data_IF_954496760542
#
_entry.id   IF_954496760542
#
_cell.length_a   1.000
_cell.length_b   1.000
_cell.length_c   1.000
_cell.angle_alpha   90.00
_cell.angle_beta   90.00
_cell.angle_gamma   90.00
#
_symmetry.space_group_name_H-M   'P 1'
#
loop_
_entity.id
_entity.type
_entity.pdbx_description
1 polymer ?
#
# COMPACT_ATOMS: atom_id res chain seq x y z
N UNK A 1 11.83 -0.74 12.16
CA UNK A 1 11.95 0.52 13.69
C UNK A 1 11.67 1.75 13.47
N UNK A 2 10.48 2.25 13.91
CA UNK A 2 10.19 3.75 14.02
C UNK A 2 8.38 4.27 14.18
N UNK A 3 7.90 2.94 14.11
CA UNK A 3 6.24 2.82 14.22
C UNK A 3 6.59 3.20 15.84
N UNK A 4 5.27 4.42 16.06
CA UNK A 4 4.84 4.40 17.59
C UNK A 4 4.02 3.24 18.26
N UNK A 5 4.19 3.50 19.20
CA UNK A 5 3.38 2.20 20.16
C UNK A 5 1.83 2.14 19.72
N UNK A 6 1.31 0.98 19.51
CA UNK A 6 -0.11 1.48 19.35
C UNK A 6 -0.13 1.73 17.72
N UNK A 7 0.67 2.16 16.60
CA UNK A 7 0.52 1.72 15.49
C UNK A 7 0.69 0.23 15.07
N UNK A 8 0.15 0.02 13.61
CA UNK A 8 0.97 -1.13 12.95
C UNK A 8 0.60 -0.32 11.36
N UNK A 9 1.72 -0.91 10.84
CA UNK A 9 1.58 -0.82 9.49
C UNK A 9 1.06 -2.06 8.41
N UNK A 10 0.76 -1.55 7.37
CA UNK A 10 -0.29 -2.27 6.04
C UNK A 10 0.58 -2.29 5.10
N UNK A 11 1.03 -3.04 4.43
CA UNK A 11 1.95 -3.06 3.49
C UNK A 11 0.78 -3.47 2.35
N UNK A 12 0.72 -3.05 0.98
CA UNK A 12 0.24 -3.77 -0.17
C UNK A 12 1.14 -3.82 -1.64
N UNK A 13 1.57 -4.81 -1.52
CA UNK A 13 2.89 -5.77 -2.21
C UNK A 13 2.00 -5.39 -3.93
N UNK A 14 3.01 -4.35 -4.30
CA UNK A 14 2.78 -4.89 -5.78
C UNK A 14 3.19 -5.88 -6.72
N UNK A 15 4.35 -6.52 -5.99
CA UNK A 15 4.76 -7.90 -6.82
C UNK A 15 3.73 -8.96 -6.29
N UNK A 16 3.40 -9.62 -7.21
CA UNK A 16 3.31 -10.84 -7.19
C UNK A 16 3.71 -12.10 -6.60
N UNK A 17 3.49 -12.68 -5.71
CA UNK A 17 4.03 -14.47 -5.64
C UNK A 17 4.16 -14.04 -3.96
N UNK A 18 3.45 -13.32 -2.78
CA UNK A 18 3.27 -13.68 -1.64
C UNK A 18 5.04 -14.03 -0.93
N UNK A 19 5.82 -13.22 -1.23
CA UNK A 19 7.30 -14.25 -1.14
C UNK A 19 7.96 -12.62 0.14
N UNK A 20 7.14 -11.50 -0.24
CA UNK A 20 7.69 -10.18 0.27
C UNK A 20 7.77 -10.21 2.20
N UNK A 21 6.91 -10.89 2.15
CA UNK A 21 6.93 -11.56 4.23
C UNK A 21 7.94 -11.96 4.97
N UNK A 22 8.07 -12.49 3.79
CA UNK A 22 9.22 -13.66 4.43
C UNK A 22 10.79 -12.53 4.07
N UNK A 23 10.93 -12.01 3.57
CA UNK A 23 11.81 -10.98 2.64
C UNK A 23 12.23 -9.70 3.62
N UNK A 24 10.99 -9.00 3.81
CA UNK A 24 10.82 -8.07 4.72
C UNK A 24 11.38 -8.75 5.96
N UNK A 25 11.19 -9.94 6.70
CA UNK A 25 11.78 -10.37 7.91
C UNK A 25 13.00 -10.61 7.98
N UNK A 26 13.36 -11.25 6.63
CA UNK A 26 15.08 -11.75 6.85
C UNK A 26 15.78 -10.22 6.72
N UNK A 27 15.09 -9.28 6.05
CA UNK A 27 15.87 -8.13 5.88
C UNK A 27 15.79 -7.27 7.63
N UNK A 28 14.99 -7.58 8.49
CA UNK A 28 14.46 -7.18 9.44
C UNK A 28 15.77 -7.77 10.87
N UNK A 29 15.75 -8.82 10.40
CA UNK A 29 16.36 -10.21 11.14
C UNK A 29 18.21 -9.84 11.30
N UNK A 30 18.95 -9.64 9.94
CA UNK A 30 20.13 -8.91 9.49
C UNK A 30 20.31 -7.48 9.82
N UNK A 31 19.38 -6.77 10.24
CA UNK A 31 19.59 -5.03 10.80
C UNK A 31 19.25 -4.86 11.70
N UNK A 32 18.70 -5.66 12.87
CA UNK A 32 17.83 -5.34 14.31
C UNK A 32 18.00 -6.88 15.17
N UNK A 33 18.55 -7.99 14.55
CA UNK A 33 18.52 -9.10 15.34
C UNK A 33 16.73 -9.62 15.63
N UNK A 34 15.68 -9.54 15.05
CA UNK A 34 14.20 -10.29 15.22
C UNK A 34 13.51 -9.23 14.54
N UNK A 35 12.22 -9.01 14.55
CA UNK A 35 11.19 -8.47 14.29
C UNK A 35 11.02 -7.41 14.74
N UNK A 36 10.54 -6.42 13.89
CA UNK A 36 10.60 -5.10 15.15
C UNK A 36 8.79 -4.50 14.12
N UNK A 37 7.86 -3.95 15.04
CA UNK A 37 6.73 -3.16 14.96
C UNK A 37 5.48 -4.41 14.69
N UNK A 38 4.55 -3.96 14.35
CA UNK A 38 3.47 -4.83 14.38
C UNK A 38 3.17 -4.50 12.34
N UNK A 39 3.15 -5.39 11.77
CA UNK A 39 2.77 -5.03 10.74
C UNK A 39 2.25 -6.17 9.52
N UNK A 40 1.76 -5.83 8.52
CA UNK A 40 1.02 -7.11 7.57
C UNK A 40 1.18 -6.37 6.49
N UNK A 41 0.65 -7.82 5.55
CA UNK A 41 0.69 -7.31 3.93
C UNK A 41 0.02 -8.11 3.54
N UNK A 42 -1.12 -7.10 2.40
CA UNK A 42 -2.30 -7.56 1.66
C UNK A 42 -1.86 -8.04 0.65
N UNK A 43 -1.61 -9.06 0.10
CA UNK A 43 -1.52 -9.06 -1.50
C UNK A 43 -2.59 -9.33 -2.85
N UNK A 44 -3.89 -8.91 -2.61
CA UNK A 44 -4.75 -8.65 -3.08
C UNK A 44 -4.97 -7.61 -3.94
N UNK A 45 -4.11 -6.76 -4.32
CA UNK A 45 -4.17 -5.65 -4.58
C UNK A 45 -2.94 -5.23 -5.79
N UNK A 46 -2.28 -6.68 -6.22
CA UNK A 46 -1.35 -6.41 -6.70
C UNK A 46 -1.77 -5.75 -8.43
N UNK A 47 -2.85 -6.01 -8.75
CA UNK A 47 -3.07 -5.92 -10.33
C UNK A 47 -2.54 -7.09 -11.56
N UNK A 48 -2.63 -8.16 -10.96
CA UNK A 48 -1.90 -8.98 -12.07
C UNK A 48 -0.10 -8.68 -11.97
N UNK A 49 0.08 -7.71 -11.05
CA UNK A 49 1.92 -7.87 -10.26
C UNK A 49 2.47 -6.45 -10.45
N UNK A 50 3.80 -6.46 -10.93
CA UNK A 50 4.98 -5.11 -11.02
C UNK A 50 4.36 -4.34 -12.45
N UNK A 51 4.47 -3.46 -12.62
CA UNK A 51 4.30 -2.68 -13.65
C UNK A 51 2.84 -3.20 -14.87
N UNK A 52 1.74 -3.95 -14.03
CA UNK A 52 0.48 -4.20 -14.91
C UNK A 52 -0.46 -3.02 -13.92
N UNK A 53 -1.14 -2.68 -14.89
CA UNK A 53 -2.35 -1.82 -14.84
C UNK A 53 -3.27 -2.81 -15.19
N UNK A 54 -4.25 -2.61 -14.77
CA UNK A 54 -6.01 -2.92 -15.59
C UNK A 54 -6.38 -1.70 -15.78
N UNK A 55 -8.17 -1.89 -16.70
CA UNK A 55 -8.71 -0.76 -16.84
C UNK A 55 -9.41 -0.39 -15.18
N UNK A 56 -10.17 -1.35 -14.91
CA UNK A 56 -10.44 -0.57 -13.52
C UNK A 56 -9.49 0.21 -12.70
N UNK A 57 -7.78 -0.16 -12.53
CA UNK A 57 -6.78 0.66 -11.80
C UNK A 57 -6.83 2.12 -12.56
N UNK A 58 -6.76 2.22 -14.08
CA UNK A 58 -7.06 3.69 -14.81
C UNK A 58 -7.79 3.88 -14.35
N UNK A 59 -9.24 3.51 -14.74
CA UNK A 59 -10.66 4.09 -14.61
C UNK A 59 -10.63 4.40 -12.53
N UNK A 60 -10.32 4.33 -11.49
CA UNK A 60 -9.86 4.66 -10.22
C UNK A 60 -9.01 5.48 -10.01
N UNK A 61 -7.69 5.91 -10.78
CA UNK A 61 -6.54 6.40 -10.70
C UNK A 61 -7.26 8.17 -11.79
N UNK A 62 -8.28 8.33 -12.16
CA UNK A 62 -8.34 8.89 -12.90
C UNK A 62 -9.50 9.58 -12.37
N UNK A 63 -10.40 8.68 -11.49
CA UNK A 63 -12.00 9.18 -11.13
C UNK A 63 -11.35 10.11 -9.45
N UNK A 64 -10.05 9.53 -8.82
CA UNK A 64 -8.94 9.96 -7.77
C UNK A 64 -9.12 11.05 -7.93
N UNK A 65 -7.87 11.38 -9.02
CA UNK A 65 -7.69 12.63 -9.49
C UNK A 65 -8.50 13.70 -9.89
N UNK A 66 -9.49 13.48 -10.36
CA UNK A 66 -10.93 14.26 -10.75
C UNK A 66 -11.18 14.84 -9.59
N UNK A 67 -11.31 13.68 -8.54
CA UNK A 67 -12.31 13.96 -7.17
C UNK A 67 -11.48 14.96 -6.65
N UNK A 68 -10.03 14.44 -6.13
CA UNK A 68 -9.40 15.47 -4.91
C UNK A 68 -8.07 16.30 -6.03
N UNK A 69 -7.69 16.15 -7.21
CA UNK A 69 -7.07 17.00 -8.12
C UNK A 69 -5.41 17.02 -7.44
N UNK A 70 -5.03 15.08 -7.26
CA UNK A 70 -3.54 14.88 -6.88
C UNK A 70 -3.13 14.15 -7.74
N UNK A 71 -2.48 14.05 -8.76
CA UNK A 71 -2.32 12.79 -10.20
C UNK A 71 -1.59 11.82 -9.15
N UNK A 72 -2.03 10.74 -9.79
CA UNK A 72 -2.05 9.09 -9.21
C UNK A 72 -1.05 8.36 -10.62
N UNK A 73 -0.09 8.27 -9.60
CA UNK A 73 1.39 7.41 -10.66
C UNK A 73 0.29 5.89 -10.23
N UNK A 74 0.69 5.16 -11.42
CA UNK A 74 -0.09 3.63 -11.45
C UNK A 74 0.58 2.65 -11.34
N UNK A 75 1.62 2.47 -11.13
CA UNK A 75 2.93 1.15 -10.56
C UNK A 75 2.44 0.74 -9.39
N UNK A 76 2.75 1.53 -8.36
CA UNK A 76 2.66 2.02 -7.38
C UNK A 76 1.36 3.08 -6.37
N UNK A 77 1.17 4.18 -6.42
CA UNK A 77 0.33 4.75 -5.95
C UNK A 77 -0.95 4.15 -5.71
N UNK A 78 -1.60 4.24 -7.10
CA UNK A 78 -2.93 4.00 -7.50
C UNK A 78 -2.96 2.88 -6.97
N UNK A 79 -3.05 1.87 -6.42
CA UNK A 79 -2.79 0.17 -6.12
C UNK A 79 -2.82 0.67 -4.36
N UNK A 80 -2.44 1.31 -4.01
CA UNK A 80 -1.88 1.36 -2.68
C UNK A 80 -3.32 2.19 -2.24
N UNK A 81 -3.35 3.21 -2.81
CA UNK A 81 -5.13 4.18 -2.37
C UNK A 81 -6.12 3.17 -3.22
N UNK A 82 -5.86 2.42 -3.72
CA UNK A 82 -6.94 1.59 -4.38
C UNK A 82 -7.68 0.75 -3.42
N UNK A 83 -6.74 -0.47 -2.66
CA UNK A 83 -6.27 -0.83 -1.77
C UNK A 83 -7.37 -0.01 -0.57
N UNK A 84 -6.95 0.94 0.10
CA UNK A 84 -7.50 2.01 1.19
C UNK A 84 -8.40 2.09 0.78
N UNK A 85 -9.59 2.00 -0.57
CA UNK A 85 -10.85 2.54 -0.52
C UNK A 85 -11.78 1.43 -0.33
N UNK A 86 -11.04 0.09 -0.62
CA UNK A 86 -11.98 -1.29 -0.34
C UNK A 86 -11.46 -1.51 0.67
N UNK A 87 -10.25 -1.66 1.17
CA UNK A 87 -10.52 -1.88 2.91
C UNK A 87 -11.48 -1.09 3.53
N UNK A 88 -11.57 -0.44 3.48
CA UNK A 88 -12.59 0.44 4.22
C UNK A 88 -14.05 0.79 3.97
N UNK A 89 -14.43 0.24 2.75
CA UNK A 89 -15.58 -0.35 2.22
C UNK A 89 -16.15 -1.84 2.38
N UNK A 90 -15.06 -2.41 2.98
CA UNK A 90 -14.77 -3.61 3.60
C UNK A 90 -15.16 -3.43 4.99
N UNK A 91 -15.14 -2.51 5.36
CA UNK A 91 -14.93 -2.23 7.09
C UNK A 91 -13.66 -2.48 7.72
N UNK A 92 -12.45 -2.91 7.02
CA UNK A 92 -11.20 -3.54 7.80
C UNK A 92 -10.76 -2.53 9.03
N UNK A 93 -11.46 -1.44 8.78
CA UNK A 93 -10.98 -0.63 9.67
C UNK A 93 -11.91 0.18 11.16
N UNK A 94 -12.01 0.05 12.05
CA UNK A 94 -12.92 0.54 12.99
C UNK A 94 -13.21 2.08 13.22
N UNK A 95 -14.65 2.35 13.03
CA UNK A 95 -14.80 3.71 12.83
C UNK A 95 -13.94 4.78 13.96
N UNK A 96 -13.51 5.88 13.11
CA UNK A 96 -12.75 6.82 14.13
C UNK A 96 -10.65 6.21 14.07
N UNK A 97 -10.89 5.49 13.09
CA UNK A 97 -9.63 4.96 12.96
C UNK A 97 -8.33 6.29 12.03
N UNK A 98 -7.91 6.44 12.19
CA UNK A 98 -6.88 7.19 11.62
C UNK A 98 -5.87 6.76 10.64
N UNK A 99 -5.97 6.94 9.03
CA UNK A 99 -4.86 6.15 8.31
C UNK A 99 -4.49 7.24 7.46
N UNK A 100 -3.48 6.60 7.75
CA UNK A 100 -1.69 7.59 7.01
C UNK A 100 -1.13 6.75 6.13
N UNK A 101 -1.61 7.00 4.96
CA UNK A 101 -1.01 6.65 3.44
C UNK A 101 0.38 7.01 3.25
N UNK A 102 1.25 6.26 3.23
CA UNK A 102 3.03 6.56 2.59
C UNK A 102 2.81 6.81 1.48
N UNK A 103 2.86 8.12 0.56
CA UNK A 103 3.08 8.19 -0.83
C UNK A 103 4.86 8.15 -0.95
N UNK A 104 5.34 7.04 -1.58
CA UNK A 104 6.68 7.19 -2.03
C UNK A 104 7.09 7.69 -3.51
N UNK A 105 6.22 7.51 -4.41
CA UNK A 105 5.87 7.36 -6.03
C UNK A 105 6.30 9.51 -6.00
N UNK A 106 6.62 9.50 -7.26
CA UNK A 106 6.54 10.73 -7.86
C UNK A 106 5.04 11.57 -8.02
N UNK A 107 4.93 12.44 -7.58
CA UNK A 107 3.54 13.21 -7.66
C UNK A 107 3.46 13.84 -9.06
N UNK A 108 4.46 14.16 -9.69
CA UNK A 108 4.57 14.77 -10.98
C UNK A 108 5.65 14.52 -11.80
N UNK A 109 4.83 15.02 -13.64
CA UNK A 109 5.97 14.82 -14.14
C UNK A 109 7.01 15.89 -13.92
N UNK A 110 8.15 16.04 -14.46
CA UNK A 110 9.30 16.40 -14.63
C UNK A 110 9.02 17.99 -15.18
#
# INVERSE_FOLDING_TARGET
AGLPGGCRALGIPVLKGGFLAAEVLGLQERAFGGRRGTWSLDDRFHFGGYARTTPELDAFAEDFTGRHGVPVERLYVAKLLYALVALAEEGAFARGTTVAAVVTGRPFPP
#
